data_IF_584612464943
#
_entry.id   IF_584612464943
#
_cell.length_a   1.000
_cell.length_b   1.000
_cell.length_c   1.000
_cell.angle_alpha   90.00
_cell.angle_beta   90.00
_cell.angle_gamma   90.00
#
_symmetry.space_group_name_H-M   'P 1'
#
loop_
_entity.id
_entity.type
_entity.pdbx_description
1 polymer ?
#
# COMPACT_ATOMS: atom_id res chain seq x y z
N UNK A 1 -8.58 -0.56 -40.11
CA UNK A 1 -8.27 1.09 -39.72
C UNK A 1 -8.05 0.75 -38.13
N UNK A 2 -7.32 2.14 -37.81
CA UNK A 2 -6.71 2.17 -35.99
C UNK A 2 -7.90 2.38 -35.37
N UNK A 3 -9.16 2.96 -35.47
CA UNK A 3 -10.22 3.35 -34.42
C UNK A 3 -11.51 2.11 -34.40
N UNK A 4 -12.40 2.72 -34.51
CA UNK A 4 -13.68 2.15 -33.52
C UNK A 4 -13.55 0.79 -33.92
N UNK A 5 -13.34 0.21 -35.47
CA UNK A 5 -13.09 -1.26 -35.39
C UNK A 5 -12.69 -2.11 -34.87
N UNK A 6 -10.99 -1.54 -34.10
CA UNK A 6 -9.91 -2.24 -33.76
C UNK A 6 -10.26 -2.00 -32.39
N UNK A 7 -11.28 -1.44 -31.55
CA UNK A 7 -11.30 -1.17 -30.17
C UNK A 7 -12.63 -2.30 -29.92
N UNK A 8 -13.67 -3.01 -30.76
CA UNK A 8 -14.33 -4.26 -30.54
C UNK A 8 -13.91 -5.25 -30.07
N UNK A 9 -12.17 -5.27 -30.48
CA UNK A 9 -11.43 -6.68 -30.20
C UNK A 9 -10.87 -6.63 -28.96
N UNK A 10 -11.22 -5.57 -28.25
CA UNK A 10 -10.24 -5.91 -27.00
C UNK A 10 -11.05 -6.17 -25.67
N UNK A 11 -11.03 -7.38 -25.49
CA UNK A 11 -11.62 -7.94 -24.60
C UNK A 11 -10.79 -8.87 -23.69
N UNK A 12 -9.45 -8.96 -24.54
CA UNK A 12 -8.30 -9.52 -23.50
C UNK A 12 -7.90 -8.60 -22.28
N UNK A 13 -7.68 -8.87 -21.13
CA UNK A 13 -7.14 -8.19 -19.55
C UNK A 13 -5.28 -8.66 -19.53
N UNK A 14 -4.50 -7.88 -20.07
CA UNK A 14 -2.90 -7.46 -19.56
C UNK A 14 -2.78 -7.69 -18.12
N UNK A 15 -3.89 -6.97 -17.39
CA UNK A 15 -3.26 -6.56 -15.64
C UNK A 15 -5.32 -7.22 -15.32
N UNK A 16 -4.46 -7.57 -14.03
CA UNK A 16 -5.30 -8.25 -12.82
C UNK A 16 -5.03 -7.52 -11.57
N UNK A 17 -5.83 -7.69 -10.21
CA UNK A 17 -5.77 -7.03 -9.18
C UNK A 17 -3.89 -7.77 -8.54
N UNK A 18 -3.55 -6.92 -8.00
CA UNK A 18 -2.38 -7.02 -7.13
C UNK A 18 -2.64 -7.74 -5.55
N UNK A 19 -2.16 -8.61 -5.13
CA UNK A 19 -2.56 -9.31 -4.10
C UNK A 19 -1.95 -8.16 -2.97
N UNK A 20 -0.76 -7.36 -3.31
CA UNK A 20 0.20 -6.68 -2.18
C UNK A 20 -0.56 -5.22 -2.56
N UNK A 21 -1.13 -4.83 -3.37
CA UNK A 21 -1.09 -3.19 -3.48
C UNK A 21 -2.59 -3.07 -3.64
N UNK A 22 -3.39 -4.07 -3.89
CA UNK A 22 -4.53 -3.58 -4.53
C UNK A 22 -5.17 -3.20 -5.77
N UNK A 23 -3.77 -3.03 -6.12
CA UNK A 23 -4.11 -1.81 -7.71
C UNK A 23 -4.35 -2.81 -9.08
N UNK A 24 -4.96 -2.55 -9.59
CA UNK A 24 -5.44 -3.31 -11.14
C UNK A 24 -3.92 -3.11 -11.96
N UNK A 25 -3.09 -4.00 -11.28
CA UNK A 25 -1.66 -3.32 -12.09
C UNK A 25 -0.66 -4.77 -12.00
N UNK A 26 -1.06 -6.15 -12.20
CA UNK A 26 -0.59 -7.10 -11.89
C UNK A 26 -0.64 -7.73 -13.29
N UNK A 27 0.52 -7.96 -14.22
CA UNK A 27 1.03 -8.54 -15.48
C UNK A 27 0.36 -9.48 -15.40
N UNK A 28 -0.35 -10.83 -16.00
CA UNK A 28 -0.81 -11.47 -16.35
C UNK A 28 0.55 -12.79 -16.52
N UNK A 29 0.86 -12.28 -17.82
CA UNK A 29 2.11 -13.09 -18.61
C UNK A 29 3.11 -12.78 -17.81
N UNK A 30 3.59 -11.72 -17.67
CA UNK A 30 4.76 -11.33 -17.06
C UNK A 30 4.66 -11.85 -15.22
N UNK A 31 3.78 -12.25 -14.85
CA UNK A 31 3.45 -12.15 -13.84
C UNK A 31 4.26 -11.34 -12.72
N UNK A 32 4.13 -10.23 -13.03
CA UNK A 32 4.77 -8.51 -12.19
C UNK A 32 3.83 -7.71 -12.12
N UNK A 33 3.94 -6.90 -10.92
CA UNK A 33 2.85 -5.69 -10.48
C UNK A 33 3.94 -4.40 -10.95
N UNK A 34 3.64 -3.59 -12.02
CA UNK A 34 3.99 -2.77 -12.75
C UNK A 34 3.60 -1.46 -11.68
N UNK A 35 2.74 -1.39 -10.61
CA UNK A 35 2.79 -0.49 -9.31
C UNK A 35 3.69 -0.36 -8.19
N UNK A 36 3.57 -1.76 -7.98
CA UNK A 36 4.52 -2.51 -6.34
C UNK A 36 5.40 -2.97 -6.78
N UNK A 37 6.03 -3.65 -7.77
CA UNK A 37 7.13 -4.74 -8.03
C UNK A 37 6.30 -6.44 -7.47
N UNK A 38 5.81 -6.78 -6.86
CA UNK A 38 5.02 -8.05 -6.78
C UNK A 38 5.47 -8.76 -7.56
N UNK A 39 6.39 -9.85 -8.11
CA UNK A 39 6.14 -10.34 -6.32
C UNK A 39 7.97 -10.43 -5.32
N UNK A 40 8.32 -9.25 -6.55
CA UNK A 40 9.92 -8.78 -5.42
C UNK A 40 9.43 -8.70 -4.38
N UNK A 41 10.82 -8.87 -3.27
CA UNK A 41 10.60 -8.02 -1.87
C UNK A 41 10.16 -7.00 -1.53
N UNK A 42 11.13 -6.21 -2.43
CA UNK A 42 11.32 -4.67 -2.17
C UNK A 42 10.32 -3.96 -2.81
N UNK A 43 10.18 -2.89 -2.59
CA UNK A 43 8.59 -2.06 -3.05
C UNK A 43 9.18 -0.93 -3.98
N UNK A 44 8.41 -1.53 -5.09
CA UNK A 44 9.42 -0.61 -6.59
C UNK A 44 8.69 1.02 -6.50
N UNK A 45 9.92 1.80 -6.47
CA UNK A 45 9.59 3.26 -6.24
C UNK A 45 11.26 3.76 -6.60
N UNK A 46 10.58 5.10 -7.50
CA UNK A 46 11.75 6.00 -8.10
C UNK A 46 12.05 7.15 -7.78
N UNK A 47 12.91 7.90 -7.77
CA UNK A 47 12.90 9.34 -7.72
C UNK A 47 12.52 10.57 -8.39
N UNK A 48 12.29 10.15 -9.60
CA UNK A 48 11.62 10.86 -10.43
C UNK A 48 10.09 10.82 -10.23
N UNK A 49 9.62 9.87 -9.48
CA UNK A 49 8.29 9.87 -9.49
C UNK A 49 7.49 10.44 -8.00
N UNK A 50 8.01 11.29 -7.63
CA UNK A 50 7.55 11.94 -6.67
C UNK A 50 5.91 11.63 -5.59
N UNK A 51 5.10 11.99 -6.94
CA UNK A 51 3.65 12.34 -6.61
C UNK A 51 3.75 10.48 -6.53
N UNK A 52 4.02 9.16 -6.96
CA UNK A 52 3.73 8.40 -7.09
C UNK A 52 4.41 7.84 -5.08
N UNK A 53 5.38 7.80 -4.94
CA UNK A 53 6.19 8.24 -3.91
C UNK A 53 4.85 8.49 -2.49
N UNK A 54 4.49 9.43 -2.57
CA UNK A 54 3.25 10.28 -1.64
C UNK A 54 2.18 9.62 -1.26
N UNK A 55 2.09 8.71 -2.37
CA UNK A 55 0.29 8.31 -2.46
C UNK A 55 0.59 6.65 -1.95
N UNK A 56 2.15 6.39 -0.98
CA UNK A 56 2.77 5.26 -0.93
C UNK A 56 3.31 5.13 0.32
N UNK A 57 3.27 6.39 0.76
CA UNK A 57 4.21 6.53 2.24
C UNK A 57 3.52 6.12 3.33
N UNK A 58 4.46 5.77 4.18
CA UNK A 58 4.20 5.85 5.40
C UNK A 58 3.03 6.87 6.11
N UNK A 59 1.83 6.85 7.02
CA UNK A 59 1.16 7.22 7.45
C UNK A 59 -0.09 7.51 6.21
N UNK A 60 -0.11 6.88 5.21
CA UNK A 60 -1.17 7.15 4.29
C UNK A 60 -2.47 5.37 4.75
N UNK A 61 -1.73 4.38 5.36
CA UNK A 61 -3.00 3.38 5.75
C UNK A 61 -3.20 3.93 7.08
N UNK A 62 -3.88 2.69 7.82
CA UNK A 62 -4.24 2.75 8.94
C UNK A 62 -3.36 2.58 10.37
N UNK A 63 -1.93 2.51 9.84
CA UNK A 63 -1.10 2.81 10.88
C UNK A 63 -1.06 1.74 12.05
N UNK A 64 -1.59 0.53 12.18
CA UNK A 64 -2.04 -0.32 13.50
C UNK A 64 -1.34 0.12 14.92
N UNK A 65 0.18 -0.46 14.65
CA UNK A 65 0.82 -0.09 15.79
C UNK A 65 1.65 1.15 15.47
N UNK A 66 2.31 1.93 14.64
CA UNK A 66 2.96 3.31 14.12
C UNK A 66 2.12 4.76 15.13
N UNK A 67 0.40 4.06 14.83
CA UNK A 67 -0.47 5.45 15.37
C UNK A 67 -0.49 5.56 16.83
N UNK A 68 -0.40 3.99 17.80
CA UNK A 68 -0.08 4.68 19.42
C UNK A 68 1.05 4.57 20.19
N UNK A 69 2.42 4.55 19.13
CA UNK A 69 3.61 4.53 19.63
C UNK A 69 4.10 5.65 20.12
N UNK A 70 3.24 6.89 19.65
CA UNK A 70 4.05 8.46 20.27
C UNK A 70 3.14 8.48 21.19
N UNK A 71 1.72 8.06 21.42
CA UNK A 71 1.23 7.97 23.06
C UNK A 71 1.99 6.71 24.28
N UNK A 72 2.34 6.30 23.60
CA UNK A 72 3.25 4.86 24.38
C UNK A 72 4.74 5.22 24.66
N UNK A 73 5.05 6.24 23.89
CA UNK A 73 6.45 6.92 24.11
C UNK A 73 6.14 7.86 25.50
N UNK A 74 5.42 8.79 25.03
CA UNK A 74 5.04 10.17 26.19
C UNK A 74 4.83 8.92 27.61
N UNK A 75 4.10 7.72 27.45
CA UNK A 75 3.64 7.41 28.68
C UNK A 75 4.89 6.27 29.29
N UNK A 76 5.97 6.36 28.84
CA UNK A 76 7.21 5.20 29.46
C UNK A 76 7.07 3.94 28.82
N UNK A 77 6.34 3.63 28.10
CA UNK A 77 6.10 2.30 27.17
C UNK A 77 6.00 1.15 28.58
N UNK A 78 5.13 1.09 29.24
CA UNK A 78 4.57 1.12 30.52
C UNK A 78 3.70 -0.19 30.27
N UNK A 79 4.30 -1.59 30.66
CA UNK A 79 3.34 -2.72 30.07
C UNK A 79 3.08 -3.01 31.53
N UNK A 80 1.85 -4.21 32.05
CA UNK A 80 1.60 -4.59 32.49
C UNK A 80 0.69 -3.85 34.36
N UNK A 81 0.74 -2.76 34.20
CA UNK A 81 -0.10 -1.80 35.23
C UNK A 81 -1.06 -0.94 35.27
N UNK A 82 -2.27 -1.46 36.09
CA UNK A 82 -3.51 -1.10 36.37
C UNK A 82 -3.67 0.37 36.07
N UNK A 83 -4.45 0.99 35.80
CA UNK A 83 -4.71 2.32 35.98
C UNK A 83 -5.34 2.32 37.63
N UNK A 84 -5.41 3.17 38.52
CA UNK A 84 -5.74 3.54 39.87
C UNK A 84 -6.53 4.24 39.92
N UNK A 85 -7.43 3.98 40.55
CA UNK A 85 -9.01 4.91 40.77
C UNK A 85 -8.62 6.42 41.67
N UNK A 86 -9.01 7.29 41.06
CA UNK A 86 -8.64 7.93 42.35
C UNK A 86 -9.64 8.25 43.62
N UNK A 87 -9.19 8.62 44.63
CA UNK A 87 -9.73 8.41 45.80
C UNK A 87 -9.79 9.83 45.70
N UNK A 88 -11.54 10.22 45.87
CA UNK A 88 -11.59 11.96 46.21
C UNK A 88 -11.46 12.78 47.49
#
# INVERSE_FOLDING_TARGET
SKGTTSFGKRHTKSHSLCRRCGNRAYHNQKKTCASCGYPSAKIRSFNWGMKAKRRKTTGTGRMRYLKTVNIRFKNGFREGVKRVAKSD
#
